data_IF_966807243903
#
_entry.id   IF_966807243903
#
_cell.length_a   1.000
_cell.length_b   1.000
_cell.length_c   1.000
_cell.angle_alpha   90.00
_cell.angle_beta   90.00
_cell.angle_gamma   90.00
#
_symmetry.space_group_name_H-M   'P 1'
#
loop_
_entity.id
_entity.type
_entity.pdbx_description
1 polymer ?
#
# COMPACT_ATOMS: atom_id res chain seq x y z
N UNK A 1 0.12 -6.47 -22.58
CA UNK A 1 -0.68 -5.38 -21.93
C UNK A 1 -0.89 -5.64 -20.18
N UNK A 2 -1.82 -6.46 -20.60
CA UNK A 2 -2.94 -6.58 -19.18
C UNK A 2 -1.92 -6.88 -17.46
N UNK A 3 -1.09 -7.84 -17.87
CA UNK A 3 -0.63 -8.06 -16.54
C UNK A 3 0.59 -7.19 -16.41
N UNK A 4 1.09 -6.57 -17.26
CA UNK A 4 1.86 -5.13 -16.94
C UNK A 4 1.49 -4.10 -15.93
N UNK A 5 0.20 -3.69 -16.45
CA UNK A 5 0.04 -2.63 -15.88
C UNK A 5 -1.20 -3.09 -14.91
N UNK A 6 -1.45 -4.37 -14.77
CA UNK A 6 -2.15 -5.23 -13.33
C UNK A 6 -0.87 -5.11 -12.10
N UNK A 7 0.34 -5.78 -12.70
CA UNK A 7 1.40 -5.90 -11.63
C UNK A 7 1.77 -4.93 -11.45
N UNK A 8 2.09 -3.76 -12.37
CA UNK A 8 2.70 -2.33 -11.80
C UNK A 8 1.77 -1.85 -10.64
N UNK A 9 0.52 -1.75 -10.62
CA UNK A 9 -0.08 -1.25 -9.87
C UNK A 9 -0.39 -1.95 -8.60
N UNK A 10 -0.51 -3.38 -8.65
CA UNK A 10 -0.47 -4.07 -7.08
C UNK A 10 1.24 -4.02 -6.65
N UNK A 11 2.20 -3.70 -7.50
CA UNK A 11 3.50 -4.15 -7.14
C UNK A 11 3.85 -2.58 -6.53
N UNK A 12 3.38 -1.91 -6.80
CA UNK A 12 3.61 -0.51 -6.45
C UNK A 12 2.82 0.04 -4.74
N UNK A 13 1.37 -0.57 -4.86
CA UNK A 13 1.09 -0.38 -3.61
C UNK A 13 1.52 -1.12 -2.55
N UNK A 14 1.61 -2.38 -2.86
CA UNK A 14 2.13 -3.50 -2.04
C UNK A 14 4.01 -2.80 -1.65
N UNK A 15 4.35 -2.11 -2.24
CA UNK A 15 5.86 -1.42 -1.63
C UNK A 15 5.37 -0.88 -0.82
N UNK A 16 4.57 0.33 -1.17
CA UNK A 16 4.00 1.63 -0.34
C UNK A 16 3.30 1.14 0.80
N UNK A 17 2.59 -0.06 0.75
CA UNK A 17 1.97 -0.66 1.99
C UNK A 17 3.20 -1.17 3.23
N UNK A 18 4.16 -1.48 2.36
CA UNK A 18 5.06 -2.03 3.54
C UNK A 18 6.31 -1.62 3.86
N UNK A 19 6.67 -0.06 2.99
CA UNK A 19 7.23 1.01 3.12
C UNK A 19 6.71 2.04 4.42
N UNK A 20 5.38 1.88 4.03
CA UNK A 20 4.55 2.59 5.19
C UNK A 20 4.07 2.23 6.54
N UNK A 21 4.52 0.82 6.67
CA UNK A 21 4.22 0.08 8.19
C UNK A 21 6.02 0.03 8.90
N UNK A 22 7.24 0.68 7.62
CA UNK A 22 8.18 0.88 8.76
C UNK A 22 7.83 2.21 8.82
N UNK A 23 7.77 3.56 8.22
CA UNK A 23 7.88 4.52 9.02
C UNK A 23 6.93 4.56 9.63
N UNK A 24 5.67 3.60 10.50
CA UNK A 24 4.80 4.44 11.20
C UNK A 24 5.60 3.40 12.70
N UNK A 25 6.39 1.96 12.20
CA UNK A 25 7.00 1.59 13.31
C UNK A 25 8.22 2.35 13.45
N UNK A 26 8.92 3.26 12.85
CA UNK A 26 9.88 4.13 13.58
C UNK A 26 9.51 5.56 14.12
N UNK A 27 8.27 5.88 13.71
CA UNK A 27 7.72 6.92 14.00
C UNK A 27 7.41 6.54 15.76
N UNK A 28 6.55 5.61 15.82
CA UNK A 28 6.00 5.21 17.06
C UNK A 28 7.17 5.10 17.96
N UNK A 29 8.08 4.72 17.53
CA UNK A 29 9.35 4.04 18.25
C UNK A 29 10.04 5.56 18.52
N UNK A 30 10.19 6.46 18.01
CA UNK A 30 10.78 7.91 18.21
C UNK A 30 10.57 8.12 19.92
N UNK A 31 11.58 8.86 20.46
CA UNK A 31 11.43 9.36 21.86
C UNK A 31 10.01 10.34 21.88
N UNK A 32 9.96 11.33 20.94
CA UNK A 32 9.07 12.33 20.91
C UNK A 32 8.08 12.01 20.34
N UNK A 33 7.33 10.79 19.91
CA UNK A 33 6.55 10.45 19.80
C UNK A 33 5.73 9.40 21.09
N UNK A 34 6.63 9.19 22.04
CA UNK A 34 5.93 8.50 23.05
C UNK A 34 6.05 9.60 24.08
N UNK A 35 6.69 10.20 24.28
CA UNK A 35 6.60 11.41 25.25
C UNK A 35 4.94 11.95 25.17
N UNK A 36 5.03 12.29 23.39
CA UNK A 36 3.45 13.00 23.55
C UNK A 36 2.53 12.07 23.50
N UNK A 37 2.40 10.84 23.03
CA UNK A 37 1.53 9.96 23.29
C UNK A 37 0.56 9.21 24.79
N UNK A 38 2.11 9.19 25.68
CA UNK A 38 2.01 8.27 26.59
C UNK A 38 2.77 9.06 27.73
N UNK A 39 2.23 10.29 28.09
CA UNK A 39 3.01 10.58 29.46
C UNK A 39 2.83 10.18 31.09
N UNK A 40 4.36 9.71 30.90
CA UNK A 40 4.59 9.55 32.47
C UNK A 40 4.43 8.06 32.55
N UNK A 41 3.91 6.96 31.37
CA UNK A 41 4.20 5.40 31.22
C UNK A 41 5.13 4.98 31.06
N UNK A 42 5.71 4.40 32.09
CA UNK A 42 7.01 3.62 31.56
C UNK A 42 7.12 2.40 30.98
N UNK A 43 5.86 1.67 31.11
CA UNK A 43 5.81 0.49 30.08
C UNK A 43 5.07 1.21 28.90
N UNK A 44 6.18 1.00 27.78
CA UNK A 44 5.37 1.57 26.27
C UNK A 44 4.76 0.07 25.90
N UNK A 45 3.67 0.14 25.41
CA UNK A 45 2.42 -0.66 24.40
C UNK A 45 3.13 -1.37 23.34
N UNK A 46 3.12 -2.03 23.11
CA UNK A 46 3.31 -3.28 21.88
C UNK A 46 2.77 -2.80 20.57
N UNK A 47 3.99 -3.10 20.08
CA UNK A 47 3.47 -2.58 18.03
C UNK A 47 2.00 -3.80 17.61
N UNK A 48 0.74 -2.93 17.40
CA UNK A 48 -0.12 -3.61 17.05
C UNK A 48 -0.25 -4.28 15.91
N UNK A 49 0.57 -5.46 15.91
CA UNK A 49 0.98 -6.01 14.03
C UNK A 49 -0.34 -6.74 13.56
N UNK A 50 -1.81 -7.08 14.22
CA UNK A 50 -2.73 -6.89 13.56
C UNK A 50 -3.26 -5.82 12.49
N UNK A 51 -3.07 -4.59 13.15
CA UNK A 51 -3.12 -3.94 12.39
C UNK A 51 -2.41 -3.10 11.38
N UNK A 52 -1.21 -3.55 11.67
CA UNK A 52 -0.20 -3.47 10.45
C UNK A 52 -0.41 -4.60 8.70
N UNK A 53 -0.53 -5.67 9.62
CA UNK A 53 -1.29 -6.97 8.14
C UNK A 53 -2.59 -6.40 8.06
N UNK A 54 -3.40 -5.63 8.81
CA UNK A 54 -5.05 -5.51 8.19
C UNK A 54 -4.66 -4.50 7.18
N UNK A 55 -3.62 -3.30 7.21
CA UNK A 55 -3.18 -2.04 6.78
C UNK A 55 -2.27 -2.59 5.49
N UNK A 56 -1.71 -4.03 6.07
CA UNK A 56 -1.10 -4.24 3.99
C UNK A 56 -1.65 -4.93 3.67
N UNK A 57 -2.99 -5.52 3.68
CA UNK A 57 -3.63 -6.67 2.88
C UNK A 57 -4.58 -5.44 2.01
N UNK A 58 -5.24 -3.93 2.95
CA UNK A 58 -5.81 -3.26 2.45
C UNK A 58 -5.19 -2.54 1.37
N UNK A 59 -4.18 -2.16 1.52
CA UNK A 59 -3.31 -1.62 0.44
C UNK A 59 -3.55 -2.91 -1.23
N UNK A 60 -3.05 -4.04 -0.61
CA UNK A 60 -2.86 -4.60 -1.74
C UNK A 60 -4.54 -4.55 -2.54
N UNK A 61 -5.07 -4.82 -1.68
CA UNK A 61 -6.91 -5.03 -2.28
C UNK A 61 -7.15 -3.82 -3.26
N UNK A 62 -6.38 -2.61 -2.99
CA UNK A 62 -6.84 -1.52 -2.89
C UNK A 62 -6.15 -1.29 -4.48
N UNK A 63 -5.13 -1.65 -4.53
CA UNK A 63 -4.02 -1.72 -5.97
C UNK A 63 -4.50 -2.55 -6.56
N UNK A 64 -4.78 -3.70 -6.51
CA UNK A 64 -5.39 -4.70 -7.33
C UNK A 64 -6.45 -4.14 -7.73
N UNK A 65 -7.69 -3.26 -7.52
CA UNK A 65 -8.92 -3.08 -7.59
C UNK A 65 -8.30 -1.76 -9.23
N UNK A 66 -7.44 -1.19 -8.68
CA UNK A 66 -6.96 0.09 -9.16
C UNK A 66 -6.12 -0.30 -10.29
N UNK A 67 -5.75 -1.21 -10.27
CA UNK A 67 -4.80 -1.93 -11.65
C UNK A 67 -5.60 -2.96 -12.53
N UNK A 68 -7.01 -3.40 -12.25
CA UNK A 68 -7.30 -4.06 -12.84
C UNK A 68 -9.11 -3.75 -13.75
N UNK A 69 -9.09 -2.29 -13.43
CA UNK A 69 -10.11 -1.43 -13.94
C UNK A 69 -9.47 -1.32 -15.44
N UNK A 70 -8.64 -0.49 -15.67
CA UNK A 70 -7.52 -0.12 -16.72
C UNK A 70 -6.88 -0.64 -17.49
N UNK A 71 -6.68 -2.40 -16.51
CA UNK A 71 -5.97 -3.42 -17.43
C UNK A 71 -7.46 -4.05 -18.35
N UNK A 72 -8.72 -4.32 -18.11
CA UNK A 72 -9.30 -4.90 -18.47
C UNK A 72 -10.12 -3.84 -19.95
N UNK A 73 -9.60 -2.59 -19.99
CA UNK A 73 -10.08 -1.66 -20.63
C UNK A 73 -9.48 -1.80 -22.35
N UNK A 74 -7.86 -1.95 -21.62
CA UNK A 74 -7.03 -2.04 -22.60
C UNK A 74 -7.20 -3.01 -22.99
N UNK A 75 -7.72 -4.50 -23.12
CA UNK A 75 -8.40 -5.17 -23.82
C UNK A 75 -9.50 -5.30 -24.58
N UNK A 76 -9.93 -4.12 -24.43
CA UNK A 76 -11.30 -4.01 -25.39
C UNK A 76 -10.80 -3.16 -26.44
N UNK A 77 -9.60 -2.53 -26.37
CA UNK A 77 -9.08 -1.71 -27.57
C UNK A 77 -8.93 -2.60 -28.89
N UNK A 78 -9.11 -1.71 -29.79
CA UNK A 78 -8.66 -2.00 -31.29
C UNK A 78 -7.50 -2.47 -31.12
N UNK A 79 -6.66 -3.10 -31.60
CA UNK A 79 -5.15 -3.46 -31.86
C UNK A 79 -4.52 -1.64 -33.14
N UNK A 80 -5.99 -2.26 -34.34
CA UNK A 80 -5.73 -0.86 -35.41
C UNK A 80 -5.87 0.47 -34.88
N UNK A 81 -6.89 0.93 -33.89
CA UNK A 81 -6.83 2.51 -33.22
C UNK A 81 -5.39 2.06 -32.39
N UNK A 82 -4.93 1.55 -31.81
CA UNK A 82 -3.70 2.08 -30.78
C UNK A 82 -2.16 1.99 -31.19
N UNK A 83 -2.42 1.51 -33.03
CA UNK A 83 -1.17 1.69 -33.75
C UNK A 83 -1.57 3.36 -34.12
N UNK A 84 -2.46 3.96 -34.54
CA UNK A 84 -2.71 5.05 -35.50
C UNK A 84 -3.08 6.16 -34.25
N UNK A 85 -2.65 5.98 -32.97
CA UNK A 85 -2.09 7.21 -31.98
C UNK A 85 -0.53 7.37 -31.50
#
# INVERSE_FOLDING_TARGET
MFTSVFLESVVATTVAGLVGIVLVVLVMRSDWVVELMFPGIQDIPPFPFSAAITGLIASVIVGAIAGLIPALVALRVKVIDAIRF
#
